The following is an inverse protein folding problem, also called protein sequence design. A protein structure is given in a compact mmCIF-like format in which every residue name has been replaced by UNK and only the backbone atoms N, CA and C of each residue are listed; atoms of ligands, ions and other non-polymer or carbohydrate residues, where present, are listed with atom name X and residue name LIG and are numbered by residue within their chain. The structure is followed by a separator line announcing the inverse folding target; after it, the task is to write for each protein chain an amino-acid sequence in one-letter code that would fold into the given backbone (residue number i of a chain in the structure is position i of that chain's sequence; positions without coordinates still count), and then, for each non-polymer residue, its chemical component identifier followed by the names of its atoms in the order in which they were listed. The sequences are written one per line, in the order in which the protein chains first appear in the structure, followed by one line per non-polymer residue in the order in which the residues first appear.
data_IF_046312136691
#
_entry.id   IF_046312136691
#
_cell.length_a   1.000
_cell.length_b   1.000
_cell.length_c   1.000
_cell.angle_alpha   90.00
_cell.angle_beta   90.00
_cell.angle_gamma   90.00
#
_symmetry.space_group_name_H-M   'P 1'
#
loop_
_entity.id
_entity.type
_entity.pdbx_description
1 polymer ?
#
# COMPACT_ATOMS: atom_id res chain seq x y z
N UNK A 1 -45.70 -27.03 38.15
CA UNK A 1 -47.13 -26.79 37.05
C UNK A 1 -47.16 -25.64 36.59
N UNK A 2 -46.48 -25.23 34.72
CA UNK A 2 -46.62 -24.43 34.17
C UNK A 2 -47.61 -23.31 34.21
N UNK A 3 -46.88 -22.08 34.11
CA UNK A 3 -46.82 -21.98 32.62
C UNK A 3 -47.50 -19.83 33.01
N UNK A 4 -47.01 -18.52 32.44
CA UNK A 4 -46.67 -18.01 31.05
C UNK A 4 -45.88 -17.45 30.76
N UNK A 5 -44.96 -17.50 30.15
CA UNK A 5 -44.15 -16.24 28.97
C UNK A 5 -45.20 -15.66 28.11
N UNK A 6 -45.38 -14.54 28.29
CA UNK A 6 -45.80 -13.84 26.98
C UNK A 6 -44.93 -12.30 26.49
N UNK A 7 -44.09 -11.97 25.69
CA UNK A 7 -43.79 -11.35 25.09
C UNK A 7 -43.37 -9.56 25.35
N UNK A 8 -42.34 -9.31 25.43
CA UNK A 8 -41.78 -7.79 25.26
C UNK A 8 -40.51 -7.97 24.49
N UNK A 9 -40.23 -9.08 23.52
CA UNK A 9 -39.44 -9.27 22.44
C UNK A 9 -39.71 -8.32 21.23
N UNK A 10 -39.93 -7.32 21.12
CA UNK A 10 -40.80 -6.02 20.19
C UNK A 10 -39.25 -5.28 20.22
N UNK A 11 -37.94 -5.73 20.65
CA UNK A 11 -36.58 -4.78 20.59
C UNK A 11 -36.24 -5.40 19.05
N UNK A 12 -36.54 -4.42 18.34
CA UNK A 12 -35.83 -4.18 16.89
C UNK A 12 -34.25 -3.94 17.73
N UNK A 13 -33.86 -4.72 17.25
CA UNK A 13 -32.19 -4.58 17.26
C UNK A 13 -31.51 -3.40 16.69
N UNK A 14 -31.52 -2.21 17.20
CA UNK A 14 -30.71 -1.75 16.37
C UNK A 14 -29.49 -1.95 15.35
N UNK A 15 -29.70 -2.16 14.36
CA UNK A 15 -28.64 -2.42 13.14
C UNK A 15 -27.34 -2.26 13.70
N UNK A 16 -26.54 -2.70 14.55
CA UNK A 16 -25.53 -2.66 14.90
C UNK A 16 -24.61 -2.24 13.36
N UNK A 17 -24.50 -0.74 13.18
CA UNK A 17 -23.70 -0.79 12.27
C UNK A 17 -22.65 -1.37 12.58
N UNK A 18 -22.06 -2.49 11.22
CA UNK A 18 -21.14 -3.03 11.34
C UNK A 18 -20.03 -2.90 11.42
N UNK A 19 -19.04 -3.00 12.74
CA UNK A 19 -17.86 -1.88 12.79
C UNK A 19 -16.91 -2.06 11.47
N UNK A 20 -16.61 -1.37 11.08
CA UNK A 20 -15.29 -1.76 9.60
C UNK A 20 -14.82 -2.79 10.03
N UNK A 21 -14.32 -3.58 9.19
CA UNK A 21 -13.00 -4.97 9.33
C UNK A 21 -12.03 -4.37 9.21
N UNK A 22 -11.04 -5.53 10.46
CA UNK A 22 -9.71 -4.46 9.88
C UNK A 22 -9.34 -4.21 8.31
N UNK A 23 -9.17 -4.91 7.62
CA UNK A 23 -8.79 -4.45 6.10
C UNK A 23 -9.18 -3.21 5.66
N UNK A 24 -10.95 -3.13 6.03
CA UNK A 24 -11.94 -1.77 5.81
C UNK A 24 -11.26 -0.65 6.65
N UNK A 25 -10.74 -0.79 7.56
CA UNK A 25 -9.88 0.34 8.20
C UNK A 25 -9.12 0.98 8.11
N UNK A 26 -8.19 -0.47 7.65
CA UNK A 26 -6.49 -0.11 7.21
C UNK A 26 -6.91 0.58 5.76
N UNK A 27 -7.67 0.16 5.15
CA UNK A 27 -7.82 0.86 3.39
C UNK A 27 -8.44 2.30 3.80
N UNK A 28 -9.17 2.92 4.86
CA UNK A 28 -9.44 3.85 5.18
C UNK A 28 -8.04 5.26 5.69
N UNK A 29 -7.53 4.09 5.87
CA UNK A 29 -6.41 5.08 6.59
C UNK A 29 -5.14 4.90 5.74
N UNK A 30 -5.21 4.07 4.92
CA UNK A 30 -4.24 4.78 3.78
C UNK A 30 -5.14 5.74 2.51
N UNK A 31 -6.33 5.52 2.42
CA UNK A 31 -6.96 6.33 1.66
C UNK A 31 -6.31 7.95 2.42
N UNK A 32 -6.57 7.60 3.63
CA UNK A 32 -6.33 9.59 4.18
C UNK A 32 -4.69 9.63 4.62
N UNK A 33 -3.90 9.00 4.12
CA UNK A 33 -2.60 9.47 4.61
C UNK A 33 -1.96 10.05 3.89
N UNK A 34 -2.36 11.55 4.43
CA UNK A 34 -1.56 12.47 3.66
C UNK A 34 0.06 12.70 3.88
N UNK A 35 0.45 12.10 4.94
CA UNK A 35 1.99 12.13 5.88
C UNK A 35 2.64 10.84 5.30
N UNK A 36 4.04 11.28 4.58
CA UNK A 36 4.54 9.22 4.67
C UNK A 36 4.56 8.49 5.39
N UNK A 37 4.86 9.12 6.57
CA UNK A 37 4.69 8.27 8.39
C UNK A 37 3.39 7.71 8.10
N UNK A 38 2.48 8.10 8.09
CA UNK A 38 0.72 7.11 8.14
C UNK A 38 0.71 6.68 7.16
N UNK A 39 1.31 7.03 5.70
CA UNK A 39 1.48 5.97 4.81
C UNK A 39 2.19 5.06 5.02
N UNK A 40 3.01 4.80 5.56
CA UNK A 40 4.05 3.63 5.95
C UNK A 40 2.82 2.77 7.23
N UNK A 41 2.63 3.11 8.10
CA UNK A 41 1.60 2.33 8.96
C UNK A 41 0.26 2.13 8.37
N UNK A 42 -0.21 2.47 7.53
CA UNK A 42 -1.32 2.04 6.48
C UNK A 42 -1.26 0.95 6.05
N UNK A 43 0.21 1.13 5.64
CA UNK A 43 0.72 -0.15 4.14
C UNK A 43 1.27 -1.12 5.44
N UNK A 44 1.25 -1.12 6.27
CA UNK A 44 2.03 -2.48 7.68
C UNK A 44 0.75 -2.87 8.11
N UNK A 45 -0.47 -1.67 8.35
CA UNK A 45 -2.18 -2.46 8.72
C UNK A 45 -2.30 -3.23 7.74
N UNK A 46 -2.38 -3.16 6.09
CA UNK A 46 -3.17 -3.82 5.57
C UNK A 46 -1.94 -5.01 5.51
N UNK A 47 -0.94 -5.18 5.67
CA UNK A 47 -0.05 -5.98 5.74
C UNK A 47 -0.28 -7.28 6.79
N UNK A 48 -0.69 -6.67 7.79
CA UNK A 48 -1.36 -7.86 9.34
C UNK A 48 -2.35 -8.04 8.96
N UNK A 49 -3.28 -7.50 7.79
CA UNK A 49 -4.68 -8.34 7.48
C UNK A 49 -4.79 -9.37 6.53
N UNK A 50 -3.43 -9.50 5.64
CA UNK A 50 -2.97 -10.27 4.47
C UNK A 50 -4.03 -10.21 3.70
N UNK A 51 -4.01 -11.69 2.90
CA UNK A 51 -4.89 -11.61 1.66
C UNK A 51 -4.42 -11.15 0.49
N UNK A 52 -4.76 -11.64 -0.62
CA UNK A 52 -5.11 -10.64 -2.22
C UNK A 52 -5.49 -9.72 -2.05
N UNK A 53 -6.62 -9.08 -1.45
CA UNK A 53 -6.81 -7.45 -1.25
C UNK A 53 -5.68 -6.58 -1.07
N UNK A 54 -5.74 -7.25 0.34
CA UNK A 54 -4.13 -6.47 1.30
C UNK A 54 -2.82 -6.47 0.29
N UNK A 55 -2.25 -7.23 -0.70
CA UNK A 55 -1.53 -7.56 -1.75
C UNK A 55 -1.55 -6.78 -2.87
N UNK A 56 -2.82 -6.61 -3.13
CA UNK A 56 -3.07 -5.72 -4.31
C UNK A 56 -2.54 -4.71 -4.17
N UNK A 57 -3.22 -3.79 -2.84
CA UNK A 57 -3.32 -2.73 -2.64
C UNK A 57 -1.86 -2.17 -1.98
N UNK A 58 -0.81 -3.15 -1.64
CA UNK A 58 0.86 -2.31 -1.61
C UNK A 58 1.27 -2.62 -2.70
N UNK A 59 0.47 -3.60 -3.92
CA UNK A 59 1.52 -3.38 -5.05
C UNK A 59 0.89 -2.05 -5.59
N UNK A 60 -0.12 -1.99 -5.56
CA UNK A 60 -0.71 -0.50 -6.17
C UNK A 60 0.12 0.74 -5.39
N UNK A 61 0.35 0.98 -4.19
CA UNK A 61 1.22 1.77 -3.26
C UNK A 61 2.64 1.62 -3.57
N UNK A 62 3.42 0.36 -4.19
CA UNK A 62 4.61 0.37 -4.60
C UNK A 62 4.92 1.44 -6.07
N UNK A 63 3.79 1.09 -6.97
CA UNK A 63 3.80 1.70 -8.41
C UNK A 63 3.44 2.96 -8.43
N UNK A 64 2.49 3.35 -7.21
CA UNK A 64 2.05 4.57 -7.54
C UNK A 64 2.98 5.62 -6.69
N UNK A 65 2.91 7.17 -6.80
CA UNK A 65 4.16 8.09 -6.00
C UNK A 65 3.46 7.83 -5.35
N UNK A 66 3.22 7.11 -4.03
CA UNK A 66 3.43 7.25 -2.91
C UNK A 66 4.66 8.01 -2.54
N UNK A 67 4.89 8.20 -0.99
CA UNK A 67 6.30 9.24 -0.35
C UNK A 67 7.54 7.58 -1.34
N UNK A 68 8.51 8.15 -0.89
CA UNK A 68 9.68 6.90 -1.37
C UNK A 68 9.86 6.08 -0.13
N UNK A 69 9.69 6.81 1.36
CA UNK A 69 9.12 5.66 2.61
C UNK A 69 8.40 4.47 2.29
N UNK A 70 6.78 5.33 1.91
CA UNK A 70 5.84 4.76 1.58
C UNK A 70 6.39 3.22 0.43
N UNK A 71 7.21 3.47 -0.78
CA UNK A 71 7.13 2.78 -1.86
C UNK A 71 8.35 1.97 -0.68
N UNK A 72 9.76 1.71 -0.62
CA UNK A 72 10.65 0.90 0.25
C UNK A 72 9.48 0.17 1.23
N UNK A 73 8.60 0.61 2.00
CA UNK A 73 8.02 -0.22 3.49
C UNK A 73 6.66 -1.08 2.07
N UNK A 74 6.67 -0.45 1.35
CA UNK A 74 5.60 -1.48 0.04
C UNK A 74 6.45 -2.56 -0.28
N UNK A 75 7.98 -2.57 -0.78
CA UNK A 75 8.48 -3.40 -1.15
C UNK A 75 8.85 -4.49 -0.28
N UNK A 76 9.34 -4.30 0.99
CA UNK A 76 9.51 -4.99 1.97
C UNK A 76 8.42 -5.59 2.70
N UNK A 77 6.90 -5.23 2.38
CA UNK A 77 5.81 -5.83 3.21
C UNK A 77 5.68 -7.03 2.20
N UNK A 78 5.76 -6.75 0.69
CA UNK A 78 5.99 -7.63 0.10
C UNK A 78 6.89 -9.22 0.02
N UNK A 79 7.94 -8.76 0.45
CA UNK A 79 8.52 -9.50 0.81
C UNK A 79 8.19 -10.66 1.88
N UNK A 80 7.76 -9.76 3.23
CA UNK A 80 7.20 -10.59 4.27
C UNK A 80 6.51 -11.32 4.32
N UNK A 81 5.54 -10.76 3.16
CA UNK A 81 4.20 -11.52 2.82
C UNK A 81 4.57 -12.73 1.83
N UNK A 82 5.40 -12.68 1.25
CA UNK A 82 6.24 -14.23 0.64
C UNK A 82 5.19 -14.12 -0.66
N UNK A 83 4.68 -13.79 -0.79
CA UNK A 83 3.73 -14.12 -2.48
C UNK A 83 4.24 -14.04 -3.44
N UNK A 84 4.46 -15.10 -4.45
CA UNK A 84 5.04 -15.08 -5.39
C UNK A 84 4.45 -14.14 -6.64
N UNK A 85 3.41 -14.15 -6.55
CA UNK A 85 2.68 -13.32 -7.45
C UNK A 85 3.62 -11.22 -7.34
N UNK A 86 4.09 -11.28 -6.02
CA UNK A 86 4.31 -9.62 -6.00
C UNK A 86 5.92 -9.76 -6.35
N UNK A 87 6.50 -10.70 -7.52
CA UNK A 87 7.75 -11.03 -7.79
C UNK A 87 7.49 -10.08 -8.96
N UNK A 88 6.75 -10.29 -10.26
CA UNK A 88 6.54 -9.36 -11.32
C UNK A 88 6.47 -7.94 -10.92
N UNK A 89 5.52 -7.57 -9.84
CA UNK A 89 5.76 -6.04 -9.37
C UNK A 89 6.83 -5.62 -8.49
N UNK A 90 7.49 -6.31 -8.34
CA UNK A 90 8.81 -5.86 -7.68
C UNK A 90 10.26 -5.81 -8.74
N UNK A 91 10.25 -6.61 -9.64
CA UNK A 91 10.64 -6.79 -11.03
C UNK A 91 10.66 -5.70 -12.00
N UNK A 92 9.07 -5.06 -12.06
CA UNK A 92 8.77 -4.18 -12.78
C UNK A 92 9.60 -2.73 -12.03
N UNK A 93 9.57 -2.17 -10.98
CA UNK A 93 9.45 -1.43 -10.14
C UNK A 93 11.22 -1.22 -9.95
N UNK A 94 11.89 -2.43 -9.83
CA UNK A 94 13.05 -2.33 -9.74
C UNK A 94 13.96 -2.14 -11.16
N UNK A 95 13.20 -2.45 -11.93
CA UNK A 95 13.59 -1.76 -13.69
C UNK A 95 14.27 -0.73 -14.03
N UNK A 96 15.22 0.16 -14.05
CA UNK A 96 15.37 1.48 -14.88
C UNK A 96 14.58 2.08 -16.11
N UNK A 97 13.67 1.00 -16.69
CA UNK A 97 13.32 1.44 -17.53
C UNK A 97 11.41 2.20 -17.29
N UNK A 98 11.22 0.99 -15.93
CA UNK A 98 10.17 1.42 -15.43
C UNK A 98 10.20 3.35 -15.27
N UNK A 99 11.18 3.66 -14.92
CA UNK A 99 11.34 5.00 -14.29
C UNK A 99 11.46 5.83 -15.42
N UNK A 100 12.21 6.00 -16.90
CA UNK A 100 12.07 6.38 -18.06
C UNK A 100 10.76 6.47 -18.33
N UNK A 101 9.95 5.55 -18.58
CA UNK A 101 8.30 5.78 -19.02
C UNK A 101 7.71 6.39 -18.08
N UNK A 102 7.79 6.58 -16.48
CA UNK A 102 7.35 7.00 -15.72
C UNK A 102 7.44 8.68 -15.65
N UNK A 103 8.68 9.06 -16.09
CA UNK A 103 9.87 10.34 -16.26
C UNK A 103 8.75 10.97 -17.49
N UNK A 104 8.58 10.15 -18.57
CA UNK A 104 8.23 11.21 -19.61
C UNK A 104 6.32 10.90 -19.57
N UNK A 105 5.80 10.08 -18.81
CA UNK A 105 4.49 10.46 -18.43
C UNK A 105 4.23 11.31 -17.19
N UNK A 106 5.13 11.70 -16.64
CA UNK A 106 5.14 13.07 -15.62
C UNK A 106 5.11 14.08 -16.48
N UNK A 107 5.93 13.99 -17.25
CA UNK A 107 6.10 15.11 -18.08
C UNK A 107 5.16 15.52 -19.05
N UNK A 108 4.17 14.52 -19.13
CA UNK A 108 3.05 15.14 -19.82
C UNK A 108 2.12 14.82 -19.47
N UNK A 109 2.06 14.58 -18.31
CA UNK A 109 0.72 14.74 -17.58
C UNK A 109 0.50 15.79 -16.52
N UNK A 110 1.70 16.65 -16.14
CA UNK A 110 1.64 17.73 -15.03
C UNK A 110 1.37 18.61 -16.13
N UNK A 111 0.66 19.18 -16.51
CA UNK A 111 0.22 20.93 -16.90
C UNK A 111 -0.86 21.28 -16.06
N UNK A 112 -0.84 20.48 -14.40
CA UNK A 112 -1.51 21.14 -13.49
C UNK A 112 -0.61 20.80 -12.28
N UNK A 113 -0.29 22.03 -11.50
CA UNK A 113 -0.07 21.89 -10.10
C UNK A 113 1.28 20.78 -9.91
N UNK A 114 2.56 21.27 -9.84
CA UNK A 114 3.18 22.09 -8.55
C UNK A 114 4.27 20.68 -8.14
N UNK A 115 5.47 20.32 -8.02
CA UNK A 115 6.52 20.46 -8.05
C UNK A 115 7.19 21.68 -8.39
N UNK A 116 7.65 22.33 -7.95
CA UNK A 116 8.65 23.68 -8.19
C UNK A 116 9.78 23.08 -8.97
N UNK A 117 10.36 23.85 -10.01
CA UNK A 117 11.56 23.49 -10.47
C UNK A 117 12.97 23.32 -9.55
N UNK A 118 12.73 23.73 -8.65
CA UNK A 118 14.00 23.59 -7.57
C UNK A 118 14.63 22.06 -7.08
N UNK A 119 14.20 20.96 -7.34
CA UNK A 119 13.85 19.88 -6.59
C UNK A 119 14.07 18.38 -7.88
N UNK A 120 13.82 19.01 -9.10
CA UNK A 120 12.90 17.65 -9.48
C UNK A 120 13.14 17.01 -10.56
N UNK A 121 14.92 16.56 -10.11
CA UNK A 121 15.44 15.38 -11.00
C UNK A 121 16.49 14.91 -10.12
N UNK A 122 17.34 15.51 -9.15
CA UNK A 122 18.11 14.57 -8.65
C UNK A 122 17.32 14.29 -7.58
N UNK A 123 16.41 14.41 -6.65
CA UNK A 123 15.31 13.89 -5.77
C UNK A 123 15.04 12.75 -6.27
N UNK A 124 14.56 12.89 -7.48
CA UNK A 124 13.82 11.80 -7.97
C UNK A 124 14.65 10.84 -8.80
N UNK A 125 15.74 10.89 -8.72
CA UNK A 125 16.49 9.76 -9.49
C UNK A 125 17.18 9.35 -7.88
N UNK A 126 17.48 10.24 -7.05
CA UNK A 126 17.70 9.17 -5.60
C UNK A 126 16.64 8.97 -4.72
N UNK A 127 15.68 8.97 -5.56
CA UNK A 127 14.59 8.46 -4.81
C UNK A 127 14.38 6.86 -5.65
N UNK A 128 14.71 6.79 -6.92
CA UNK A 128 14.42 6.14 -7.81
C UNK A 128 15.71 5.01 -7.26
N UNK A 129 16.76 5.38 -6.92
CA UNK A 129 17.95 4.81 -6.47
C UNK A 129 17.72 3.60 -5.73
N UNK A 130 16.62 4.28 -4.35
CA UNK A 130 16.51 3.57 -3.21
C UNK A 130 15.24 3.07 -3.43
N UNK A 131 14.40 3.15 -4.16
CA UNK A 131 13.34 2.23 -4.11
C UNK A 131 13.75 0.83 -5.53
N UNK A 132 14.64 1.16 -6.08
CA UNK A 132 15.20 0.21 -6.68
C UNK A 132 15.95 -1.22 -6.23
N UNK A 133 16.94 -0.15 -5.26
CA UNK A 133 17.67 -1.34 -4.08
C UNK A 133 16.49 -2.02 -2.77
N UNK A 134 15.70 -0.76 -2.91
CA UNK A 134 14.39 -2.03 -1.78
C UNK A 134 13.87 -2.86 -2.46
N UNK A 135 13.96 -3.24 -3.98
CA UNK A 135 12.71 -4.04 -4.48
C UNK A 135 13.71 -5.45 -4.31
N UNK A 136 14.85 -4.63 -4.97
CA UNK A 136 16.50 -5.59 -4.76
C UNK A 136 16.68 -6.51 -3.85
N UNK A 137 16.41 -6.14 -2.62
CA UNK A 137 16.63 -6.67 -1.42
C UNK A 137 15.51 -7.55 -0.91
N UNK A 138 14.04 -7.01 -1.52
CA UNK A 138 12.56 -7.72 -0.83
C UNK A 138 13.35 -8.89 -2.39
N UNK A 139 13.48 -9.11 -3.24
CA UNK A 139 13.59 -10.23 -4.13
C UNK A 139 15.09 -11.12 -3.79
N UNK A 140 15.77 -10.99 -2.97
CA UNK A 140 16.63 -11.29 -2.77
C UNK A 140 16.17 -12.01 -1.54
N UNK A 141 15.70 -11.50 -0.69
CA UNK A 141 14.95 -11.66 0.74
C UNK A 141 13.65 -12.84 0.37
N UNK A 142 13.01 -13.15 -0.27
CA UNK A 142 12.70 -14.03 -0.79
C UNK A 142 12.90 -14.99 -2.05
N UNK A 143 14.40 -15.25 -2.19
CA UNK A 143 14.64 -16.20 -2.62
C UNK A 143 15.46 -17.47 -1.70
N UNK A 144 15.68 -16.29 -0.02
CA UNK A 144 16.14 -17.03 0.79
C UNK A 144 17.77 -16.58 0.71
N UNK A 145 18.29 -15.18 0.07
CA UNK A 145 19.61 -14.81 0.13
C UNK A 145 19.96 -13.50 0.88
N UNK A 146 20.90 -14.11 1.88
CA UNK A 146 21.60 -13.31 2.73
C UNK A 146 22.10 -11.90 2.19
#
# INVERSE_FOLDING_TARGET
MFGWLRSLFGRKAPAAAAAPTPLEAAKEHWRNAGRPADQVKALEELAACGGDEARALIEDALREVASVHAQIAAARLLADLGSPASVAVLKLVGDPAYWKKSEEGRMRGHMGMGIGPEGGLAAARGNEKLVRLACENALKRMRGEK
#
